data_IF_218085253500
#
_entry.id   IF_218085253500
#
_cell.length_a   1.000
_cell.length_b   1.000
_cell.length_c   1.000
_cell.angle_alpha   90.00
_cell.angle_beta   90.00
_cell.angle_gamma   90.00
#
_symmetry.space_group_name_H-M   'P 1'
#
loop_
_entity.id
_entity.type
_entity.pdbx_description
1 polymer ?
#
# COMPACT_ATOMS: atom_id res chain seq x y z
N UNK A 1 20.95 -27.82 -4.02
CA UNK A 1 21.98 -26.48 -4.23
C UNK A 1 21.95 -25.32 -3.90
N UNK A 2 23.06 -25.00 -3.12
CA UNK A 2 23.08 -23.93 -1.85
C UNK A 2 22.94 -22.55 -2.39
N UNK A 3 23.13 -22.17 -3.75
CA UNK A 3 22.80 -21.05 -4.41
C UNK A 3 21.10 -20.55 -4.31
N UNK A 4 20.01 -21.83 -5.16
CA UNK A 4 18.83 -21.77 -5.15
C UNK A 4 18.72 -21.72 -3.45
N UNK A 5 18.87 -21.69 -2.34
CA UNK A 5 18.83 -21.75 -0.75
C UNK A 5 18.69 -20.50 -0.32
N UNK A 6 19.48 -19.72 -0.84
CA UNK A 6 20.35 -18.21 -0.94
C UNK A 6 19.17 -17.33 -1.97
N UNK A 7 19.13 -17.45 -3.12
CA UNK A 7 18.06 -16.72 -3.79
C UNK A 7 16.35 -17.04 -2.93
N UNK A 8 16.12 -18.44 -2.47
CA UNK A 8 14.85 -17.82 -1.75
C UNK A 8 14.86 -17.19 -0.53
N UNK A 9 16.34 -16.97 0.10
CA UNK A 9 16.21 -16.46 1.41
C UNK A 9 15.99 -15.25 1.24
N UNK A 10 16.85 -15.01 0.26
CA UNK A 10 16.64 -13.07 -0.74
C UNK A 10 15.30 -12.66 -0.69
N UNK A 11 14.72 -13.34 -1.26
CA UNK A 11 13.05 -13.46 -1.72
C UNK A 11 12.14 -13.55 -0.47
N UNK A 12 12.52 -13.94 0.54
CA UNK A 12 11.34 -13.94 1.81
C UNK A 12 11.79 -13.04 2.35
N UNK A 13 13.47 -12.25 2.56
CA UNK A 13 13.79 -11.26 3.02
C UNK A 13 12.93 -9.74 2.47
N UNK A 14 13.20 -9.63 1.17
CA UNK A 14 12.44 -8.91 0.52
C UNK A 14 11.01 -8.59 0.70
N UNK A 15 10.25 -9.81 0.18
CA UNK A 15 8.97 -9.76 1.14
C UNK A 15 8.49 -9.38 2.55
N UNK A 16 9.45 -9.66 3.37
CA UNK A 16 9.06 -8.43 4.81
C UNK A 16 9.47 -7.92 5.22
N UNK A 17 10.74 -6.69 4.17
CA UNK A 17 10.98 -5.99 4.11
C UNK A 17 9.77 -5.47 3.59
N UNK A 18 9.16 -5.52 2.82
CA UNK A 18 8.25 -4.78 1.78
C UNK A 18 7.10 -5.00 2.75
N UNK A 19 6.63 -5.76 3.20
CA UNK A 19 5.68 -6.05 4.31
C UNK A 19 5.98 -4.78 5.58
N UNK A 20 7.07 -4.66 5.86
CA UNK A 20 6.89 -3.71 6.87
C UNK A 20 7.16 -2.46 6.54
N UNK A 21 7.89 -2.02 5.23
CA UNK A 21 7.80 -1.04 4.77
C UNK A 21 5.76 -0.22 4.75
N UNK A 22 5.10 -1.41 3.92
CA UNK A 22 3.56 -1.36 3.69
C UNK A 22 3.24 -0.80 5.44
N UNK A 23 3.40 -1.86 6.25
CA UNK A 23 2.71 -1.35 7.65
C UNK A 23 2.95 -0.24 8.15
N UNK A 24 4.51 0.73 7.63
CA UNK A 24 5.11 1.92 8.35
C UNK A 24 3.89 3.02 7.01
N UNK A 25 4.16 2.60 5.77
CA UNK A 25 3.04 3.28 4.87
C UNK A 25 1.84 3.60 5.35
N UNK A 26 1.02 2.42 5.44
CA UNK A 26 -0.11 3.25 6.23
C UNK A 26 -0.17 4.40 7.33
N UNK A 27 0.57 4.09 8.10
CA UNK A 27 0.74 5.22 9.43
C UNK A 27 0.86 7.00 8.75
N UNK A 28 2.58 6.36 7.71
CA UNK A 28 2.61 7.93 6.93
C UNK A 28 1.38 8.59 6.18
N UNK A 29 0.73 7.63 5.56
CA UNK A 29 -0.51 7.84 4.58
C UNK A 29 -1.83 8.84 5.49
N UNK A 30 -1.89 8.19 6.81
CA UNK A 30 -2.15 8.78 7.59
C UNK A 30 -2.30 10.24 8.35
N UNK A 31 -1.12 10.46 8.35
CA UNK A 31 -0.84 11.55 8.45
C UNK A 31 -0.02 12.76 7.30
N UNK A 32 -0.17 12.01 5.93
CA UNK A 32 -0.16 12.86 5.22
C UNK A 32 -1.25 13.24 4.48
N UNK A 33 -2.36 12.29 5.03
CA UNK A 33 -3.53 12.78 4.96
C UNK A 33 -4.18 14.12 5.26
N UNK A 34 -3.92 14.40 7.00
CA UNK A 34 -4.41 15.25 7.49
C UNK A 34 -3.18 16.72 7.31
N UNK A 35 -2.21 16.52 6.74
CA UNK A 35 -1.63 17.65 6.26
C UNK A 35 -1.89 17.96 4.62
N UNK A 36 -2.92 16.91 4.10
CA UNK A 36 -2.76 17.60 2.78
C UNK A 36 -4.63 17.73 2.61
N UNK A 37 -5.61 17.51 3.39
CA UNK A 37 -6.42 18.24 3.56
C UNK A 37 -6.54 19.76 3.08
N UNK A 38 -5.81 20.84 4.00
CA UNK A 38 -5.71 21.94 3.72
C UNK A 38 -5.93 21.88 2.26
N UNK A 39 -4.99 21.33 1.09
CA UNK A 39 -4.18 21.62 -0.81
C UNK A 39 -5.71 21.22 -0.80
N UNK A 40 -6.43 20.80 -0.61
CA UNK A 40 -8.19 20.04 -1.47
C UNK A 40 -8.05 18.91 -1.64
N UNK A 41 -9.62 18.94 -2.16
CA UNK A 41 -10.27 17.18 -2.36
C UNK A 41 -9.24 16.20 -3.25
N UNK A 42 -7.95 16.57 -4.11
CA UNK A 42 -7.67 16.13 -5.05
C UNK A 42 -6.23 15.59 -4.53
N UNK A 43 -5.85 16.47 -3.57
CA UNK A 43 -4.77 15.65 -2.43
C UNK A 43 -4.98 15.05 -1.26
N UNK A 44 -5.67 15.02 -0.94
CA UNK A 44 -6.64 14.08 0.20
C UNK A 44 -7.11 12.78 -0.54
N UNK A 45 -7.61 13.02 -1.59
CA UNK A 45 -7.98 11.56 -2.27
C UNK A 45 -6.99 10.68 -2.88
N UNK A 46 -5.53 11.44 -3.40
CA UNK A 46 -4.26 10.94 -3.73
C UNK A 46 -3.68 10.11 -2.40
N UNK A 47 -3.47 11.11 -1.25
CA UNK A 47 -3.40 10.13 0.18
C UNK A 47 -4.08 9.02 0.17
N UNK A 48 -5.57 8.89 0.50
CA UNK A 48 -6.52 7.54 0.48
C UNK A 48 -6.03 6.27 -0.64
N UNK A 49 -5.63 6.99 -1.59
CA UNK A 49 -5.00 5.98 -2.73
C UNK A 49 -4.27 5.33 -2.74
N UNK A 50 -2.59 6.15 -1.79
CA UNK A 50 -1.92 5.86 -0.87
C UNK A 50 -2.13 4.92 0.36
N UNK A 51 -2.75 5.26 1.44
CA UNK A 51 -3.52 3.97 2.28
C UNK A 51 -4.00 2.84 1.63
N UNK A 52 -4.58 3.18 0.43
CA UNK A 52 -5.66 1.89 -0.24
C UNK A 52 -4.10 0.99 -0.95
N UNK A 53 -3.49 1.88 -0.98
CA UNK A 53 -2.00 0.83 -1.69
C UNK A 53 -1.47 0.23 -0.76
N UNK A 54 -1.18 1.17 0.56
CA UNK A 54 -0.44 -0.19 1.36
C UNK A 54 -1.01 -0.80 2.25
N UNK A 55 -2.63 -0.48 2.62
CA UNK A 55 -3.55 -1.96 3.12
C UNK A 55 -3.15 -2.85 1.80
N UNK A 56 -3.38 -2.70 1.14
CA UNK A 56 -3.50 -4.14 0.12
C UNK A 56 -2.06 -4.97 -0.11
N UNK A 57 -0.89 -3.82 0.18
CA UNK A 57 0.38 -4.59 -0.42
C UNK A 57 0.44 -5.35 1.42
N UNK A 58 0.48 -4.75 2.52
CA UNK A 58 0.08 -5.56 3.86
C UNK A 58 -0.91 -6.70 3.41
N UNK A 59 -1.80 -6.74 3.36
CA UNK A 59 -2.62 -7.48 3.22
C UNK A 59 -2.26 -9.01 2.11
N UNK A 60 -1.52 -8.35 0.91
CA UNK A 60 -1.02 -9.50 0.08
C UNK A 60 0.45 -9.95 0.56
N UNK A 61 0.93 -9.25 0.85
CA UNK A 61 2.33 -10.00 1.92
C UNK A 61 2.52 -10.24 3.18
N UNK A 62 0.82 -10.33 3.79
CA UNK A 62 0.90 -10.73 5.15
C UNK A 62 1.58 -12.54 5.33
N UNK A 63 2.56 -12.12 6.59
CA UNK A 63 3.55 -13.66 7.06
C UNK A 63 2.12 -14.64 7.50
N UNK A 64 1.90 -15.47 6.86
CA UNK A 64 1.08 -17.20 7.06
C UNK A 64 0.63 -17.23 7.99
N UNK A 65 1.94 -16.87 9.16
CA UNK A 65 1.88 -16.71 10.91
C UNK A 65 0.70 -15.79 11.02
N UNK A 66 0.59 -14.77 10.92
CA UNK A 66 -0.34 -14.06 11.36
C UNK A 66 -1.38 -13.87 10.40
N UNK A 67 -1.44 -14.60 9.14
CA UNK A 67 -2.57 -14.66 8.43
C UNK A 67 -3.41 -16.02 8.79
N UNK A 68 -3.21 -16.82 9.99
CA UNK A 68 -4.06 -18.37 10.66
C UNK A 68 -5.48 -17.64 11.08
N UNK A 69 -6.00 -18.23 10.51
CA UNK A 69 -7.28 -17.83 11.17
C UNK A 69 -8.27 -17.20 10.02
N UNK A 70 -9.14 -15.67 10.17
CA UNK A 70 -9.60 -15.73 8.94
C UNK A 70 -9.16 -15.10 7.79
N UNK A 71 -7.62 -14.94 8.07
CA UNK A 71 -7.11 -14.55 6.14
C UNK A 71 -6.57 -15.47 6.10
N UNK A 72 -6.93 -16.85 6.19
CA UNK A 72 -6.06 -17.81 5.45
C UNK A 72 -6.25 -17.60 4.28
N UNK A 73 -5.00 -17.94 3.62
CA UNK A 73 -5.33 -18.51 1.83
C UNK A 73 -5.88 -17.56 1.06
N UNK A 74 -6.91 -17.65 0.34
CA UNK A 74 -7.76 -17.78 -0.75
C UNK A 74 -7.74 -15.72 -0.64
N UNK A 75 -8.71 -16.01 0.61
CA UNK A 75 -9.72 -14.91 0.81
C UNK A 75 -8.72 -13.09 0.90
N UNK A 76 -7.86 -13.35 1.60
CA UNK A 76 -7.07 -12.37 1.76
C UNK A 76 -5.87 -11.92 0.07
N UNK A 77 -5.92 -12.67 -0.95
CA UNK A 77 -5.31 -12.60 -2.10
C UNK A 77 -6.75 -11.80 -2.76
N UNK A 78 -7.98 -12.23 -2.61
CA UNK A 78 -9.39 -11.81 -3.06
C UNK A 78 -9.04 -10.07 -2.64
N UNK A 79 -9.25 -10.19 -1.04
CA UNK A 79 -9.40 -8.51 -0.78
C UNK A 79 -8.12 -7.54 -1.00
N UNK A 80 -7.09 -8.25 -0.75
CA UNK A 80 -6.10 -7.54 -1.02
C UNK A 80 -5.91 -7.32 -2.66
N UNK A 81 -6.24 -7.70 -3.37
CA UNK A 81 -6.48 -7.58 -5.13
C UNK A 81 -7.64 -6.67 -5.45
N UNK A 82 -8.88 -6.79 -4.57
CA UNK A 82 -10.35 -5.38 -4.58
C UNK A 82 -9.40 -4.47 -4.31
N UNK A 83 -9.01 -4.44 -3.01
CA UNK A 83 -8.16 -3.02 -2.38
C UNK A 83 -7.22 -2.33 -3.31
N UNK A 84 -6.60 -3.37 -3.77
CA UNK A 84 -5.57 -2.50 -4.81
C UNK A 84 -6.38 -2.53 -5.89
N UNK A 85 -7.11 -2.31 -6.81
CA UNK A 85 -7.50 -1.71 -7.72
C UNK A 85 -8.47 -0.78 -7.40
N UNK A 86 -9.09 -1.10 -6.38
CA UNK A 86 -9.84 0.53 -5.71
C UNK A 86 -8.59 1.47 -5.49
N UNK A 87 -7.60 1.17 -5.33
CA UNK A 87 -6.49 1.98 -4.92
C UNK A 87 -6.03 2.99 -6.19
N UNK A 88 -6.27 2.18 -7.28
CA UNK A 88 -5.58 2.13 -8.30
C UNK A 88 -6.89 3.12 -9.57
N UNK A 89 -7.99 2.80 -9.17
CA UNK A 89 -9.05 3.66 -9.67
C UNK A 89 -9.38 4.98 -9.10
N UNK A 90 -9.06 4.81 -7.92
CA UNK A 90 -8.88 6.33 -6.68
C UNK A 90 -7.79 7.27 -7.80
N UNK A 91 -6.83 6.63 -7.54
CA UNK A 91 -5.50 7.68 -7.96
C UNK A 91 -5.90 7.89 -9.67
N UNK A 92 -6.77 6.78 -10.70
CA UNK A 92 -6.58 7.29 -11.83
C UNK A 92 -7.91 8.48 -12.17
N UNK A 93 -8.91 8.22 -10.85
CA UNK A 93 -10.16 9.32 -11.52
C UNK A 93 -9.62 11.01 -10.50
N UNK A 94 -8.37 10.96 -9.72
CA UNK A 94 -7.59 11.76 -9.43
C UNK A 94 -6.32 12.85 -10.52
N UNK A 95 -6.05 11.64 -11.27
CA UNK A 95 -5.51 11.57 -12.20
C UNK A 95 -5.81 12.71 -13.28
N UNK A 96 -7.22 12.12 -13.42
CA UNK A 96 -7.96 12.53 -14.90
C UNK A 96 -8.71 14.11 -14.53
N UNK A 97 -9.16 13.85 -13.57
CA UNK A 97 -9.85 15.13 -12.97
C UNK A 97 -9.10 16.14 -12.61
N UNK A 98 -7.54 16.04 -12.01
CA UNK A 98 -6.84 17.05 -11.92
C UNK A 98 -6.23 17.60 -12.99
N UNK A 99 -6.02 16.98 -14.48
CA UNK A 99 -5.18 17.15 -15.20
C UNK A 99 -3.49 16.51 -15.02
N UNK A 100 -3.48 15.91 -14.01
CA UNK A 100 -1.99 15.45 -13.55
C UNK A 100 -1.97 15.05 -11.95
N UNK A 101 -0.97 14.91 -11.15
CA UNK A 101 -0.66 14.55 -10.18
C UNK A 101 -0.89 15.74 -8.96
N UNK A 102 -2.17 15.90 -8.32
CA UNK A 102 -2.39 17.16 -7.70
C UNK A 102 -1.05 17.19 -6.27
N UNK A 103 -0.67 18.82 -5.84
CA UNK A 103 0.17 19.28 -4.96
C UNK A 103 0.36 18.64 -4.06
N UNK A 104 1.24 17.57 -3.64
CA UNK A 104 1.36 16.87 -2.34
C UNK A 104 2.39 17.45 -1.27
N UNK A 105 1.73 18.59 -0.26
CA UNK A 105 3.13 18.33 1.33
C UNK A 105 3.56 17.41 1.63
N UNK A 106 4.52 16.56 1.37
CA UNK A 106 5.12 15.25 1.64
C UNK A 106 5.72 15.99 3.42
N UNK A 107 5.55 16.65 3.68
CA UNK A 107 5.70 17.25 5.57
C UNK A 107 7.40 17.30 5.47
N UNK A 108 8.12 16.30 4.59
CA UNK A 108 9.78 16.73 4.32
C UNK A 108 9.94 17.40 2.72
N UNK A 109 9.76 18.65 2.53
CA UNK A 109 10.35 18.91 1.49
C UNK A 109 11.33 20.12 2.30
#
# INVERSE_FOLDING_TARGET
>A
MKLFDTVDGLLIGTRYLAWGIAVVGTLASLVLLVENVPLGIGSAAACVALFLLACAVVLLLLPKKLAAGGLEGGSRIAIGGIVLLVACAVMGIVYLACGGFPPLNLVFA
#
